data_IF_383870838330
#
_entry.id   IF_383870838330
#
_cell.length_a   1.000
_cell.length_b   1.000
_cell.length_c   1.000
_cell.angle_alpha   90.00
_cell.angle_beta   90.00
_cell.angle_gamma   90.00
#
_symmetry.space_group_name_H-M   'P 1'
#
loop_
_entity.id
_entity.type
_entity.pdbx_description
1 polymer ?
#
# COMPACT_ATOMS: atom_id res chain seq x y z
N UNK A 1 -5.74 -27.89 -13.67
CA UNK A 1 -5.68 -27.46 -12.28
C UNK A 1 -6.92 -27.06 -11.88
N UNK A 2 -7.77 -27.49 -11.03
CA UNK A 2 -9.03 -27.30 -10.79
C UNK A 2 -9.13 -26.12 -9.79
N UNK A 3 -10.04 -25.38 -10.20
CA UNK A 3 -9.95 -24.04 -8.99
C UNK A 3 -10.37 -24.41 -7.82
N UNK A 4 -9.34 -23.62 -7.08
CA UNK A 4 -8.63 -23.56 -5.38
C UNK A 4 -11.09 -23.15 -4.79
N UNK A 5 -11.50 -23.62 -4.05
CA UNK A 5 -13.04 -23.74 -3.96
C UNK A 5 -12.77 -22.60 -2.57
N UNK A 6 -12.02 -22.38 -2.34
CA UNK A 6 -12.09 -20.49 -1.41
C UNK A 6 -11.72 -19.56 -2.27
N UNK A 7 -11.27 -19.55 -3.60
CA UNK A 7 -11.19 -18.52 -4.44
C UNK A 7 -12.14 -17.60 -4.32
N UNK A 8 -13.49 -18.03 -4.76
CA UNK A 8 -15.20 -17.01 -4.94
C UNK A 8 -14.75 -16.16 -3.60
N UNK A 9 -14.59 -17.12 -2.27
CA UNK A 9 -14.55 -16.53 -1.26
C UNK A 9 -13.89 -15.16 -1.05
N UNK A 10 -12.53 -15.48 -1.33
CA UNK A 10 -11.11 -14.72 -1.40
C UNK A 10 -11.38 -13.24 -2.22
N UNK A 11 -12.15 -13.21 -3.37
CA UNK A 11 -12.22 -12.17 -3.97
C UNK A 11 -13.30 -11.65 -3.59
N UNK A 12 -14.84 -12.17 -3.16
CA UNK A 12 -15.73 -11.65 -2.52
C UNK A 12 -14.82 -10.24 -1.16
N UNK A 13 -14.48 -11.35 -0.44
CA UNK A 13 -13.73 -10.19 0.95
C UNK A 13 -12.78 -9.02 0.47
N UNK A 14 -12.06 -9.28 -0.41
CA UNK A 14 -11.19 -8.21 -1.34
C UNK A 14 -11.88 -7.10 -1.48
N UNK A 15 -12.82 -7.01 -2.21
CA UNK A 15 -13.90 -6.46 -3.35
C UNK A 15 -14.80 -5.73 -2.09
N UNK A 16 -15.33 -6.30 -1.08
CA UNK A 16 -15.40 -5.37 0.04
C UNK A 16 -14.82 -4.43 0.81
N UNK A 17 -13.51 -5.21 1.02
CA UNK A 17 -12.71 -4.31 1.73
C UNK A 17 -12.21 -3.27 0.80
N UNK A 18 -11.95 -3.41 -0.80
CA UNK A 18 -11.89 -2.24 -1.50
C UNK A 18 -13.43 -1.49 -1.35
N UNK A 19 -14.59 -2.06 -1.19
CA UNK A 19 -15.58 -1.23 -1.62
C UNK A 19 -15.66 -0.29 -0.28
N UNK A 20 -15.00 -0.70 1.19
CA UNK A 20 -14.96 0.08 2.71
C UNK A 20 -14.29 1.00 2.53
N UNK A 21 -12.84 0.84 1.87
CA UNK A 21 -12.37 1.67 2.08
C UNK A 21 -12.54 3.07 0.70
N UNK A 22 -12.71 2.54 0.05
CA UNK A 22 -13.38 3.70 -1.18
C UNK A 22 -14.16 4.46 -1.02
N UNK A 23 -15.69 4.09 -0.06
CA UNK A 23 -16.48 4.90 0.55
C UNK A 23 -16.27 5.46 1.66
N UNK A 24 -15.41 4.99 2.80
CA UNK A 24 -14.59 5.87 3.83
C UNK A 24 -13.39 6.94 2.90
N UNK A 25 -13.21 6.82 1.76
CA UNK A 25 -12.14 8.13 1.12
C UNK A 25 -13.70 9.29 0.55
N UNK A 26 -14.61 8.66 0.01
CA UNK A 26 -16.00 9.30 -0.46
C UNK A 26 -16.55 10.04 0.93
N UNK A 27 -16.64 9.33 1.95
CA UNK A 27 -16.87 10.31 3.35
C UNK A 27 -15.86 10.91 3.79
N UNK A 28 -15.13 11.28 4.14
CA UNK A 28 -14.01 12.01 4.53
C UNK A 28 -14.21 13.09 3.77
N UNK A 29 -14.26 13.06 2.15
CA UNK A 29 -14.66 14.09 1.27
C UNK A 29 -15.43 14.54 1.80
N UNK A 30 -16.73 14.13 1.44
CA UNK A 30 -17.82 14.84 2.13
C UNK A 30 -17.87 15.49 3.14
N UNK A 31 -16.87 15.48 3.79
CA UNK A 31 -16.80 16.32 5.72
C UNK A 31 -15.97 17.47 5.40
N UNK A 32 -15.04 17.49 4.68
CA UNK A 32 -14.16 18.56 4.02
C UNK A 32 -15.05 19.86 3.73
N UNK A 33 -14.51 21.00 4.36
CA UNK A 33 -14.58 22.35 3.09
C UNK A 33 -13.42 22.51 2.76
N UNK A 34 -13.55 23.83 2.27
CA UNK A 34 -12.26 24.36 0.75
C UNK A 34 -10.73 23.84 1.86
N UNK A 35 -10.75 24.40 3.00
CA UNK A 35 -9.68 24.26 3.76
C UNK A 35 -9.13 23.19 3.93
N UNK A 36 -9.72 22.05 4.24
CA UNK A 36 -9.72 20.83 4.52
C UNK A 36 -9.04 20.40 3.34
N UNK A 37 -9.84 20.59 1.95
CA UNK A 37 -9.50 19.96 0.65
C UNK A 37 -8.10 20.24 0.42
N UNK A 38 -7.70 21.63 0.45
CA UNK A 38 -6.69 22.59 0.30
C UNK A 38 -5.09 22.35 1.16
N UNK A 39 -5.54 21.17 2.55
CA UNK A 39 -4.65 20.54 3.21
C UNK A 39 -3.30 19.75 2.84
N UNK A 40 -1.76 20.57 2.51
CA UNK A 40 -0.81 19.24 1.93
C UNK A 40 -1.25 18.29 2.98
N UNK A 41 -0.67 16.92 1.97
CA UNK A 41 -0.72 15.97 2.32
C UNK A 41 0.90 15.11 3.09
N UNK A 42 1.23 14.23 3.67
CA UNK A 42 2.39 13.55 3.15
C UNK A 42 3.37 12.72 1.67
N UNK A 43 2.02 12.58 0.84
CA UNK A 43 2.41 12.60 -0.67
C UNK A 43 2.63 13.84 -1.41
N UNK A 44 4.19 13.74 -1.38
CA UNK A 44 4.84 14.86 -1.60
C UNK A 44 4.30 15.91 -2.83
N UNK A 45 3.83 16.95 -2.98
CA UNK A 45 3.18 17.74 -3.69
C UNK A 45 1.58 17.15 -4.33
N UNK A 46 0.53 17.16 -3.13
CA UNK A 46 -0.43 16.72 -3.04
C UNK A 46 -1.50 17.01 -2.09
N UNK A 47 -2.66 17.40 -2.18
CA UNK A 47 -3.09 18.23 -1.27
C UNK A 47 -4.37 17.05 -1.40
N UNK A 48 -5.25 16.78 0.16
CA UNK A 48 -6.46 16.42 0.18
C UNK A 48 -7.47 16.13 -0.76
N UNK A 49 -7.48 17.77 -1.74
CA UNK A 49 -8.14 17.65 -3.04
C UNK A 49 -7.41 16.48 -4.35
N UNK A 50 -6.10 16.29 -4.06
CA UNK A 50 -5.40 15.35 -4.97
C UNK A 50 -5.50 14.29 -5.20
N UNK A 51 -5.75 13.85 -3.48
CA UNK A 51 -5.39 12.21 -2.79
C UNK A 51 -7.28 11.82 -3.33
N UNK A 52 -8.27 12.74 -3.40
CA UNK A 52 -9.48 12.06 -4.12
C UNK A 52 -9.43 12.14 -5.49
N UNK A 53 -9.00 13.03 -5.98
CA UNK A 53 -8.87 13.02 -7.58
C UNK A 53 -8.15 12.22 -8.16
N UNK A 54 -6.83 11.45 -7.51
CA UNK A 54 -6.28 10.36 -7.55
C UNK A 54 -6.98 9.22 -8.19
N UNK A 55 -7.53 8.64 -6.41
CA UNK A 55 -8.72 7.78 -6.46
C UNK A 55 -9.48 8.15 -7.66
N UNK A 56 -10.26 8.70 -7.75
CA UNK A 56 -11.14 9.52 -8.84
C UNK A 56 -10.94 8.98 -9.84
N UNK A 57 -9.52 9.66 -10.56
CA UNK A 57 -9.53 9.64 -11.73
C UNK A 57 -8.58 8.00 -12.10
N UNK A 58 -8.07 6.98 -11.26
CA UNK A 58 -7.16 5.54 -11.85
C UNK A 58 -8.55 4.96 -11.85
N UNK A 59 -9.67 5.04 -11.03
CA UNK A 59 -11.15 4.21 -11.27
C UNK A 59 -11.71 4.91 -12.40
N UNK A 60 -11.95 6.01 -12.88
CA UNK A 60 -12.43 6.00 -14.15
C UNK A 60 -11.54 5.22 -14.75
N UNK A 61 -10.66 5.79 -15.01
CA UNK A 61 -9.78 4.95 -16.04
C UNK A 61 -10.10 3.62 -16.26
N UNK A 62 -9.74 2.57 -15.01
CA UNK A 62 -9.95 1.33 -14.96
C UNK A 62 -11.44 0.99 -15.25
N UNK A 63 -12.51 2.05 -15.49
CA UNK A 63 -13.74 2.02 -15.67
C UNK A 63 -14.00 2.06 -17.21
N UNK A 64 -12.97 2.63 -18.27
CA UNK A 64 -12.75 2.44 -19.31
C UNK A 64 -13.58 4.06 -20.12
N UNK A 65 -13.07 5.28 -19.11
CA UNK A 65 -13.54 6.35 -19.24
C UNK A 65 -11.80 6.84 -19.30
N UNK A 66 -11.68 8.20 -20.40
CA UNK A 66 -10.43 9.12 -20.54
C UNK A 66 -10.84 10.53 -19.83
N UNK A 67 -9.77 10.77 -19.36
CA UNK A 67 -9.54 12.02 -19.11
C UNK A 67 -9.19 13.24 -19.90
N UNK A 68 -9.72 14.52 -19.97
CA UNK A 68 -9.85 15.53 -20.85
C UNK A 68 -8.15 15.94 -21.00
N UNK A 69 -7.93 16.21 -22.36
CA UNK A 69 -6.32 17.02 -21.93
C UNK A 69 -6.24 18.01 -21.72
N UNK A 70 -5.29 17.85 -21.02
CA UNK A 70 -4.61 18.94 -19.64
C UNK A 70 -3.28 19.84 -20.15
N UNK A 71 -2.63 20.36 -19.66
CA UNK A 71 -1.33 21.02 -20.07
C UNK A 71 -1.09 21.05 -18.25
N UNK A 72 0.20 19.76 -18.31
CA UNK A 72 1.06 19.66 -17.13
C UNK A 72 1.77 20.46 -16.90
N UNK A 73 1.83 21.19 -15.73
CA UNK A 73 3.27 21.89 -15.34
C UNK A 73 4.19 20.61 -15.26
N UNK A 74 5.65 21.34 -14.89
CA UNK A 74 6.51 20.70 -14.45
C UNK A 74 7.01 20.85 -13.08
N UNK A 75 6.28 19.63 -12.30
CA UNK A 75 6.13 18.93 -10.81
C UNK A 75 7.33 18.15 -10.87
N UNK A 76 8.29 19.11 -9.65
CA UNK A 76 9.48 18.29 -9.13
C UNK A 76 9.45 16.57 -8.24
N UNK A 77 8.65 16.27 -7.69
CA UNK A 77 7.88 15.74 -7.13
C UNK A 77 7.44 14.39 -8.44
N UNK A 78 7.17 14.84 -9.61
CA UNK A 78 7.00 13.71 -10.86
C UNK A 78 8.51 13.46 -11.04
N UNK A 79 9.13 12.03 -10.61
CA UNK A 79 10.05 10.86 -10.91
C UNK A 79 10.38 10.13 -12.20
N UNK A 80 9.43 9.82 -12.62
CA UNK A 80 9.24 8.70 -13.75
C UNK A 80 7.99 9.03 -14.30
N UNK A 81 7.62 8.10 -15.13
CA UNK A 81 6.47 7.91 -16.48
C UNK A 81 5.11 7.34 -16.01
N UNK A 82 5.34 6.46 -14.72
CA UNK A 82 4.21 6.20 -14.04
C UNK A 82 3.46 7.57 -13.50
N UNK A 83 4.52 8.34 -12.32
CA UNK A 83 4.18 9.59 -11.72
C UNK A 83 3.83 10.20 -12.17
N UNK A 84 4.11 10.61 -13.81
CA UNK A 84 3.81 11.42 -14.59
C UNK A 84 2.13 11.11 -15.33
N UNK A 85 2.09 9.79 -15.49
CA UNK A 85 0.19 9.11 -15.85
C UNK A 85 -0.60 9.33 -14.77
N UNK A 86 0.30 9.63 -13.30
CA UNK A 86 -0.70 9.54 -12.25
C UNK A 86 -1.06 10.82 -12.13
N UNK A 87 -0.06 12.13 -11.99
CA UNK A 87 -0.28 13.41 -12.02
C UNK A 87 -0.87 13.61 -13.24
N UNK A 88 -0.91 13.50 -14.34
CA UNK A 88 -2.29 13.95 -15.36
C UNK A 88 -3.45 13.74 -15.03
N UNK A 89 -4.14 12.01 -14.28
CA UNK A 89 -5.54 12.47 -13.73
C UNK A 89 -5.71 12.82 -12.57
N UNK A 90 -5.06 13.47 -11.62
CA UNK A 90 -5.39 14.95 -11.14
C UNK A 90 -5.08 16.13 -11.66
N UNK A 91 -4.21 16.43 -12.49
CA UNK A 91 -4.38 17.83 -12.90
C UNK A 91 -5.68 17.87 -13.39
N UNK A 92 -6.37 16.74 -14.24
CA UNK A 92 -7.45 17.06 -14.91
C UNK A 92 -8.49 17.04 -14.05
N UNK A 93 -8.40 17.07 -12.49
CA UNK A 93 -9.69 17.34 -11.47
C UNK A 93 -9.16 18.48 -10.78
N UNK A 94 -7.93 19.20 -10.76
CA UNK A 94 -7.12 20.30 -10.05
C UNK A 94 -8.46 21.34 -9.68
N UNK A 95 -8.94 21.71 -10.92
CA UNK A 95 -10.13 23.13 -11.37
C UNK A 95 -11.21 22.77 -11.15
N UNK A 96 -11.70 21.56 -10.43
CA UNK A 96 -13.14 21.17 -10.14
C UNK A 96 -13.02 21.15 -8.48
N UNK A 97 -14.39 21.33 -8.33
CA UNK A 97 -14.90 21.06 -6.94
C UNK A 97 -14.57 20.21 -6.26
N UNK A 98 -14.45 20.36 -4.98
CA UNK A 98 -14.78 18.53 -4.15
C UNK A 98 -15.90 17.85 -4.51
N UNK A 99 -16.70 18.78 -4.33
CA UNK A 99 -18.17 18.03 -4.97
C UNK A 99 -18.09 17.64 -5.79
N UNK A 100 -17.69 17.98 -7.19
CA UNK A 100 -17.41 17.54 -8.32
C UNK A 100 -17.09 16.22 -8.74
N UNK A 101 -15.27 15.55 -7.78
CA UNK A 101 -14.89 15.22 -7.59
C UNK A 101 -15.67 13.67 -6.87
N UNK A 102 -16.04 14.14 -6.09
CA UNK A 102 -16.77 13.03 -5.04
C UNK A 102 -17.52 12.56 -5.83
N UNK A 103 -18.96 13.35 -6.59
CA UNK A 103 -19.75 12.67 -7.43
C UNK A 103 -19.14 11.72 -8.55
N UNK A 104 -17.93 12.16 -9.28
CA UNK A 104 -17.32 11.27 -9.83
C UNK A 104 -16.94 9.82 -9.05
N UNK A 105 -16.13 10.71 -8.09
CA UNK A 105 -15.87 9.09 -7.46
C UNK A 105 -16.99 8.06 -7.30
N UNK A 106 -18.08 8.48 -7.07
CA UNK A 106 -19.01 7.70 -6.23
C UNK A 106 -19.83 7.24 -7.68
N UNK A 107 -19.85 7.61 -9.00
CA UNK A 107 -20.27 7.31 -10.15
C UNK A 107 -19.31 6.02 -10.76
N UNK A 108 -18.46 5.93 -10.69
CA UNK A 108 -17.16 5.25 -11.22
C UNK A 108 -16.61 3.71 -10.40
N UNK A 109 -16.54 4.72 -9.02
CA UNK A 109 -16.98 3.29 -7.81
C UNK A 109 -17.97 2.02 -8.17
N UNK A 110 -19.45 2.79 -8.22
CA UNK A 110 -20.22 1.83 -8.57
C UNK A 110 -20.22 1.09 -9.60
N UNK A 111 -19.73 1.97 -11.02
CA UNK A 111 -19.66 0.94 -11.70
C UNK A 111 -18.30 -0.09 -12.25
N UNK A 112 -17.74 0.30 -11.09
CA UNK A 112 -16.69 -1.01 -11.10
C UNK A 112 -16.79 -2.32 -9.89
N UNK A 113 -17.60 -1.27 -8.92
CA UNK A 113 -18.15 -2.64 -8.13
C UNK A 113 -19.20 -3.70 -8.61
N UNK A 114 -19.93 -2.67 -9.27
CA UNK A 114 -21.06 -3.90 -10.71
C UNK A 114 -20.45 -4.90 -11.47
N UNK A 115 -19.18 -4.08 -11.84
CA UNK A 115 -18.07 -5.41 -12.63
C UNK A 115 -17.62 -6.28 -11.74
N UNK A 116 -16.79 -6.26 -10.65
CA UNK A 116 -16.75 -6.92 -9.73
C UNK A 116 -17.08 -7.68 -9.37
N UNK A 117 -18.14 -7.41 -8.78
CA UNK A 117 -19.30 -8.11 -7.91
C UNK A 117 -20.05 -9.03 -8.79
N UNK A 118 -20.10 -9.32 -9.89
CA UNK A 118 -21.03 -10.10 -10.88
C UNK A 118 -20.47 -11.45 -10.61
N UNK A 119 -21.79 -12.43 -10.71
CA UNK A 119 -20.70 -13.47 -10.47
C UNK A 119 -20.00 -14.40 -11.79
N UNK A 120 -20.07 -13.87 -12.83
CA UNK A 120 -19.06 -14.01 -13.99
C UNK A 120 -17.94 -13.60 -13.53
N UNK A 121 -17.71 -12.76 -12.68
CA UNK A 121 -15.93 -12.70 -12.15
C UNK A 121 -15.46 -13.67 -11.69
N UNK A 122 -14.57 -14.15 -11.94
CA UNK A 122 -13.62 -14.97 -10.38
C UNK A 122 -12.26 -14.33 -10.30
N UNK A 123 -11.66 -14.69 -9.27
CA UNK A 123 -10.40 -14.38 -9.01
C UNK A 123 -9.47 -14.28 -10.14
N UNK A 124 -9.31 -15.44 -11.02
CA UNK A 124 -8.47 -15.23 -12.30
C UNK A 124 -8.99 -14.92 -13.54
N UNK A 125 -10.57 -14.15 -13.62
CA UNK A 125 -10.81 -13.07 -14.20
C UNK A 125 -10.16 -12.15 -14.91
N UNK A 126 -9.57 -11.90 -16.00
CA UNK A 126 -8.70 -10.77 -16.65
C UNK A 126 -9.86 -9.74 -16.43
N UNK A 127 -9.55 -8.51 -16.07
CA UNK A 127 -9.78 -7.11 -15.71
C UNK A 127 -9.16 -6.28 -15.82
N UNK A 128 -9.29 -4.93 -16.57
CA UNK A 128 -8.40 -3.61 -16.38
C UNK A 128 -7.13 -3.46 -15.23
N UNK A 129 -6.51 -3.34 -14.94
CA UNK A 129 -5.53 -2.97 -13.95
C UNK A 129 -4.74 -2.20 -14.66
N UNK A 130 -3.88 -0.77 -13.62
CA UNK A 130 -3.17 0.22 -13.79
C UNK A 130 -2.24 -0.12 -13.97
N UNK A 131 -1.30 -0.95 -14.31
CA UNK A 131 -0.07 -1.92 -14.92
C UNK A 131 -0.32 -2.16 -16.50
N UNK A 132 -1.89 -2.57 -16.85
CA UNK A 132 -2.10 -3.37 -17.95
C UNK A 132 -3.29 -4.47 -17.53
N UNK A 133 -4.20 -4.96 -18.03
CA UNK A 133 -4.93 -6.40 -17.66
C UNK A 133 -4.31 -7.36 -16.83
N UNK A 134 -4.63 -8.08 -15.88
CA UNK A 134 -4.83 -8.96 -15.25
C UNK A 134 -5.20 -9.39 -14.14
N UNK A 135 -4.99 -10.62 -14.06
CA UNK A 135 -6.24 -10.97 -12.98
C UNK A 135 -6.87 -10.38 -11.82
N UNK A 136 -8.27 -10.52 -11.76
CA UNK A 136 -8.90 -9.49 -10.80
C UNK A 136 -8.80 -9.42 -9.40
N UNK A 137 -8.56 -11.08 -9.09
CA UNK A 137 -7.38 -11.21 -7.49
C UNK A 137 -6.55 -10.08 -7.57
N UNK A 138 -5.55 -10.18 -8.10
CA UNK A 138 -4.51 -8.90 -8.20
C UNK A 138 -4.88 -7.65 -8.25
N UNK A 139 -5.65 -7.38 -9.28
CA UNK A 139 -6.12 -5.81 -9.50
C UNK A 139 -6.70 -5.25 -8.09
N UNK A 140 -7.83 -6.35 -7.75
CA UNK A 140 -8.62 -5.71 -6.48
C UNK A 140 -7.66 -5.35 -5.36
N UNK A 141 -6.17 -6.31 -5.06
CA UNK A 141 -5.93 -6.63 -3.72
C UNK A 141 -4.84 -5.26 -4.03
N UNK A 142 -4.31 -4.73 -5.49
CA UNK A 142 -3.75 -4.08 -5.05
C UNK A 142 -4.23 -2.50 -5.48
N UNK A 143 -5.69 -2.34 -5.93
CA UNK A 143 -6.39 -1.07 -5.64
C UNK A 143 -7.02 -0.80 -4.16
N UNK A 144 -7.24 -1.56 -3.66
CA UNK A 144 -6.79 -1.90 -2.25
C UNK A 144 -6.11 -1.26 -1.24
N UNK A 145 -4.68 -1.26 -1.79
CA UNK A 145 -3.46 -1.46 -1.55
C UNK A 145 -3.35 0.25 -1.34
N UNK A 146 -3.71 0.36 -2.28
CA UNK A 146 -3.44 1.74 -3.42
C UNK A 146 -4.67 2.86 -2.49
N UNK A 147 -6.08 2.60 -2.90
CA UNK A 147 -6.97 3.72 -2.18
C UNK A 147 -6.88 3.85 -0.42
N UNK A 148 -6.58 2.91 0.30
CA UNK A 148 -6.22 2.69 1.46
C UNK A 148 -5.35 2.98 1.83
N UNK A 149 -4.09 3.32 1.12
CA UNK A 149 -3.21 4.43 1.55
C UNK A 149 -3.46 5.67 1.64
N UNK A 150 -3.87 6.18 0.15
CA UNK A 150 -4.62 7.83 0.11
C UNK A 150 -5.05 7.84 0.76
N UNK A 151 -6.36 6.89 1.64
CA UNK A 151 -7.47 6.87 2.67
C UNK A 151 -6.49 7.25 3.86
N UNK A 152 -5.49 7.02 4.23
CA UNK A 152 -4.84 7.42 5.46
C UNK A 152 -3.85 8.36 5.28
N UNK A 153 -3.13 8.93 4.04
CA UNK A 153 -2.54 10.21 3.38
C UNK A 153 -3.94 11.67 4.01
N UNK A 154 -4.99 10.86 3.68
CA UNK A 154 -6.44 11.86 3.78
C UNK A 154 -6.47 12.20 5.19
N UNK A 155 -6.70 10.74 6.53
CA UNK A 155 -6.21 11.19 7.70
C UNK A 155 -5.40 11.69 8.63
N UNK A 156 -4.04 11.48 7.91
CA UNK A 156 -3.23 12.14 8.80
C UNK A 156 -3.02 13.12 8.29
N UNK A 157 -3.51 14.36 7.24
CA UNK A 157 -3.31 15.62 6.92
C UNK A 157 -4.32 16.25 7.52
N UNK A 158 -5.77 15.38 7.84
CA UNK A 158 -6.77 15.83 8.32
C UNK A 158 -7.04 15.94 10.51
N UNK A 159 -5.98 14.96 10.45
CA UNK A 159 -5.75 14.65 12.16
C UNK A 159 -6.88 14.26 12.60
N UNK A 160 -7.67 12.96 11.32
CA UNK A 160 -8.69 12.21 11.42
C UNK A 160 -8.34 10.46 11.38
N UNK A 161 -7.73 10.00 12.73
CA UNK A 161 -6.98 8.92 12.66
C UNK A 161 -8.30 7.45 12.60
N UNK A 162 -7.89 6.41 11.46
CA UNK A 162 -8.58 5.59 11.45
C UNK A 162 -8.79 4.67 10.71
N UNK A 163 -9.76 3.59 10.97
CA UNK A 163 -9.65 2.53 9.76
C UNK A 163 -8.35 2.00 9.51
N UNK A 164 -7.66 1.59 10.62
CA UNK A 164 -6.10 0.84 11.04
C UNK A 164 -6.69 -0.32 11.32
N UNK A 165 -7.95 -1.12 11.71
CA UNK A 165 -8.46 -2.69 11.84
C UNK A 165 -9.03 -3.04 10.77
N UNK A 166 -9.37 -2.55 9.92
CA UNK A 166 -10.14 -2.71 8.71
C UNK A 166 -9.84 -4.26 7.88
N UNK A 167 -10.64 -4.57 7.23
CA UNK A 167 -9.74 -5.48 6.19
C UNK A 167 -9.09 -5.16 5.35
N UNK A 168 -9.37 -4.29 5.01
CA UNK A 168 -8.31 -3.23 3.43
C UNK A 168 -7.03 -3.40 4.57
N UNK A 169 -7.11 -2.70 5.64
CA UNK A 169 -5.80 -2.41 6.36
C UNK A 169 -5.01 -3.98 6.75
N UNK A 170 -5.67 -5.25 6.83
CA UNK A 170 -4.99 -6.35 7.12
C UNK A 170 -4.75 -6.73 5.64
N UNK A 171 -5.33 -6.54 4.68
CA UNK A 171 -4.48 -6.65 3.27
C UNK A 171 -3.22 -5.75 3.15
N UNK A 172 -3.48 -4.69 3.17
CA UNK A 172 -2.38 -3.87 3.04
C UNK A 172 -1.12 -4.46 3.97
N UNK A 173 -1.04 -4.63 5.02
CA UNK A 173 -0.15 -5.05 5.89
C UNK A 173 0.37 -6.25 5.51
N UNK A 174 -0.36 -7.75 5.25
CA UNK A 174 0.72 -8.85 4.34
C UNK A 174 0.51 -8.70 2.95
N UNK A 175 0.07 -7.50 2.07
CA UNK A 175 0.73 -7.40 0.90
C UNK A 175 2.11 -6.60 1.27
N UNK A 176 2.71 -5.91 2.22
CA UNK A 176 3.66 -5.41 2.10
C UNK A 176 4.99 -6.73 3.16
N UNK A 177 4.31 -7.20 4.14
CA UNK A 177 4.98 -8.55 4.66
C UNK A 177 5.52 -9.32 3.71
N UNK A 178 4.95 -9.53 2.92
CA UNK A 178 5.00 -10.28 1.50
C UNK A 178 6.10 -9.71 0.81
N UNK A 179 6.63 -9.04 0.99
CA UNK A 179 7.37 -7.95 -0.10
C UNK A 179 8.45 -7.97 0.36
N UNK A 180 9.06 -8.32 2.24
CA UNK A 180 10.06 -7.81 2.48
C UNK A 180 11.11 -8.68 2.70
N UNK A 181 11.11 -9.43 2.32
CA UNK A 181 12.33 -10.71 2.15
C UNK A 181 13.51 -10.06 1.07
N UNK A 182 12.16 -9.68 -0.37
CA UNK A 182 12.99 -8.95 -1.67
C UNK A 182 13.36 -7.79 -1.36
N UNK A 183 12.82 -6.73 -0.37
CA UNK A 183 13.12 -5.43 -0.11
C UNK A 183 14.51 -5.90 0.72
N UNK A 184 14.55 -6.75 2.01
CA UNK A 184 15.74 -6.45 3.22
C UNK A 184 16.86 -7.33 2.18
N UNK A 185 16.82 -8.31 1.55
CA UNK A 185 17.91 -9.11 0.64
C UNK A 185 18.63 -7.95 -0.19
N UNK A 186 17.87 -6.75 -0.62
CA UNK A 186 18.04 -6.07 -2.23
C UNK A 186 19.00 -4.78 -1.69
N UNK A 187 18.66 -4.30 -0.36
CA UNK A 187 18.71 -3.13 0.22
C UNK A 187 19.43 -2.60 1.59
N UNK A 188 19.05 -3.63 1.93
CA UNK A 188 19.65 -3.59 3.26
C UNK A 188 21.02 -3.87 3.64
N UNK A 189 21.42 -4.62 2.49
CA UNK A 189 23.01 -4.84 2.41
C UNK A 189 23.51 -5.58 3.91
N UNK A 190 22.81 -6.85 4.79
CA UNK A 190 23.38 -7.52 5.43
C UNK A 190 23.88 -8.53 5.66
N UNK A 191 24.82 -8.94 6.57
CA UNK A 191 25.82 -10.01 6.66
C UNK A 191 24.88 -11.23 6.27
N UNK A 192 24.97 -12.21 5.58
CA UNK A 192 24.41 -13.80 5.89
C UNK A 192 24.26 -14.15 6.60
N UNK A 193 23.30 -15.01 7.13
CA UNK A 193 22.82 -15.46 8.83
C UNK A 193 22.55 -14.19 9.52
N UNK A 194 22.12 -13.31 9.09
CA UNK A 194 21.57 -12.29 10.13
C UNK A 194 19.97 -12.49 10.02
N UNK A 195 18.85 -12.49 11.59
CA UNK A 195 17.85 -12.61 11.62
C UNK A 195 17.32 -11.35 11.88
N UNK A 196 16.35 -10.54 10.43
CA UNK A 196 15.95 -9.88 11.03
C UNK A 196 14.56 -10.24 11.12
N UNK A 197 13.52 -9.96 12.21
CA UNK A 197 12.25 -9.50 12.81
C UNK A 197 11.63 -8.93 12.71
N UNK A 198 10.17 -8.45 11.38
CA UNK A 198 9.39 -7.28 11.82
C UNK A 198 8.31 -8.15 12.41
N UNK A 199 7.90 -6.78 13.44
CA UNK A 199 6.26 -7.24 14.48
C UNK A 199 6.20 -6.23 14.20
N UNK A 200 5.05 -6.26 14.15
CA UNK A 200 3.87 -5.06 14.01
C UNK A 200 2.99 -5.50 14.96
N UNK A 201 2.58 -4.39 15.87
CA UNK A 201 1.89 -4.66 17.16
C UNK A 201 0.79 -4.12 17.06
N UNK A 202 -0.45 -3.91 16.19
CA UNK A 202 -1.23 -3.54 15.99
C UNK A 202 -1.83 -2.20 15.59
N UNK A 203 -3.02 -2.12 15.05
CA UNK A 203 -4.19 -3.09 15.53
C UNK A 203 -4.39 -4.38 14.84
N UNK A 204 -3.56 -4.25 13.29
CA UNK A 204 -3.38 -5.49 12.55
C UNK A 204 -2.29 -6.27 12.96
N UNK A 205 -2.08 -6.94 13.97
CA UNK A 205 -0.89 -7.89 14.04
C UNK A 205 -0.02 -8.58 12.86
N UNK A 206 0.90 -8.88 12.76
CA UNK A 206 1.98 -9.67 12.04
C UNK A 206 3.12 -9.45 12.45
N UNK A 207 3.63 -10.84 12.53
CA UNK A 207 4.96 -11.19 12.45
C UNK A 207 6.00 -11.86 11.40
N UNK A 208 7.08 -11.66 11.26
CA UNK A 208 7.44 -12.06 10.27
C UNK A 208 9.36 -12.46 10.51
N UNK A 209 9.74 -13.38 10.46
CA UNK A 209 11.37 -13.56 10.50
C UNK A 209 11.70 -13.61 8.90
N UNK A 210 13.04 -12.69 8.65
CA UNK A 210 13.60 -12.79 7.37
C UNK A 210 15.00 -13.22 7.47
N UNK A 211 15.37 -13.88 7.20
CA UNK A 211 16.77 -14.65 7.37
C UNK A 211 17.55 -14.38 5.82
N UNK A 212 18.60 -13.46 5.82
CA UNK A 212 19.48 -13.06 5.20
C UNK A 212 20.46 -14.40 4.57
N UNK A 213 20.20 -14.51 3.36
CA UNK A 213 21.59 -15.73 2.57
C UNK A 213 22.49 -14.80 1.42
N UNK A 214 22.50 -16.03 0.74
CA UNK A 214 23.39 -15.71 -0.43
C UNK A 214 22.80 -16.70 -1.32
N UNK A 215 23.18 -16.48 -2.35
CA UNK A 215 23.01 -17.63 -3.21
C UNK A 215 24.34 -17.86 -4.18
N UNK A 216 24.40 -18.92 -5.11
CA UNK A 216 25.37 -19.56 -5.53
C UNK A 216 26.48 -18.56 -6.25
N UNK A 217 25.71 -17.51 -6.79
CA UNK A 217 26.39 -16.45 -7.46
C UNK A 217 26.90 -15.29 -6.49
N UNK A 218 26.95 -15.63 -5.56
CA UNK A 218 26.84 -14.02 -4.37
C UNK A 218 25.83 -12.73 -3.80
N UNK A 219 24.95 -13.28 -4.82
CA UNK A 219 23.90 -12.23 -4.77
C UNK A 219 23.02 -12.37 -3.58
N UNK A 220 22.75 -11.24 -2.89
CA UNK A 220 21.43 -11.27 -1.20
C UNK A 220 20.22 -11.82 -1.49
N UNK A 221 20.01 -12.95 -0.91
CA UNK A 221 18.27 -13.08 -0.89
C UNK A 221 18.42 -13.39 0.88
N UNK A 222 16.30 -12.74 0.82
CA UNK A 222 15.80 -12.88 1.78
C UNK A 222 14.72 -13.90 1.75
N UNK A 223 15.03 -14.65 2.98
CA UNK A 223 13.79 -15.87 3.00
C UNK A 223 13.21 -15.99 4.34
N UNK A 224 11.72 -15.83 3.96
CA UNK A 224 10.56 -15.86 5.32
C UNK A 224 11.03 -16.88 5.98
N UNK A 225 11.16 -16.64 7.73
CA UNK A 225 11.25 -18.02 8.33
C UNK A 225 10.71 -17.97 9.67
N UNK A 226 10.44 -18.99 10.29
CA UNK A 226 9.36 -19.08 11.36
C UNK A 226 9.91 -17.76 12.44
N UNK A 227 9.19 -17.09 13.48
CA UNK A 227 9.61 -16.53 14.89
C UNK A 227 9.60 -17.56 15.75
N UNK A 228 9.51 -18.32 15.62
CA UNK A 228 9.08 -19.35 17.14
C UNK A 228 10.74 -19.35 17.49
N UNK A 229 10.70 -19.29 18.96
CA UNK A 229 12.09 -18.51 19.49
C UNK A 229 12.68 -19.84 19.86
N UNK A 230 11.80 -21.33 20.40
CA UNK A 230 12.03 -21.86 20.46
C UNK A 230 13.40 -22.68 19.45
N UNK A 231 13.12 -22.86 18.12
CA UNK A 231 13.59 -23.45 16.74
C UNK A 231 15.19 -22.47 17.12
N UNK A 232 14.86 -21.12 17.09
CA UNK A 232 16.21 -20.68 16.82
C UNK A 232 17.01 -20.66 18.21
N UNK A 233 17.03 -20.71 19.27
CA UNK A 233 17.88 -20.80 20.07
C UNK A 233 19.14 -21.90 20.37
N UNK A 234 18.57 -23.23 19.25
CA UNK A 234 19.38 -24.40 18.81
C UNK A 234 20.17 -24.05 17.56
N UNK A 235 20.03 -23.16 16.97
CA UNK A 235 20.64 -23.00 15.51
C UNK A 235 21.95 -22.51 15.76
N UNK A 236 23.06 -22.68 15.91
CA UNK A 236 24.30 -21.46 15.47
C UNK A 236 24.80 -20.63 14.22
N UNK A 237 23.91 -20.69 13.37
CA UNK A 237 23.81 -20.20 11.83
C UNK A 237 23.20 -19.15 12.07
N UNK A 238 22.25 -19.33 13.45
CA UNK A 238 21.42 -17.74 13.42
C UNK A 238 22.38 -17.31 14.39
N UNK A 239 23.45 -16.39 13.65
CA UNK A 239 24.51 -15.72 14.60
C UNK A 239 23.96 -13.88 15.29
N UNK A 240 23.00 -13.33 14.72
CA UNK A 240 22.83 -12.62 14.91
C UNK A 240 20.93 -11.82 14.72
N UNK A 241 20.27 -11.42 15.72
CA UNK A 241 18.95 -11.10 15.60
C UNK A 241 18.83 -9.92 16.13
N UNK A 242 18.08 -9.16 14.71
CA UNK A 242 17.26 -7.66 15.27
C UNK A 242 15.71 -7.54 14.88
N UNK A 243 14.86 -7.27 15.97
CA UNK A 243 13.45 -7.50 15.78
C UNK A 243 13.27 -5.57 15.98
N UNK A 244 12.39 -5.71 14.91
CA UNK A 244 11.99 -4.27 15.25
C UNK A 244 10.31 -4.27 14.97
N UNK A 245 10.12 -3.49 16.15
CA UNK A 245 8.43 -3.54 16.26
C UNK A 245 7.80 -2.31 15.56
N UNK A 246 6.59 -2.14 15.47
CA UNK A 246 6.11 -0.54 14.86
C UNK A 246 4.66 -0.97 15.16
N UNK A 247 3.79 -0.20 14.95
CA UNK A 247 2.36 -0.03 15.18
C UNK A 247 2.16 0.14 13.53
N UNK A 248 0.46 -0.63 13.22
CA UNK A 248 0.38 -0.90 11.88
C UNK A 248 0.31 0.95 11.17
N UNK A 249 0.46 1.84 11.73
CA UNK A 249 0.64 3.23 11.41
C UNK A 249 1.86 2.98 10.89
N UNK A 250 2.49 3.22 11.69
CA UNK A 250 3.96 3.28 11.82
C UNK A 250 4.26 2.40 10.32
N UNK A 251 4.04 1.21 10.61
CA UNK A 251 4.34 0.46 9.55
C UNK A 251 4.11 0.45 7.92
N UNK A 252 2.58 1.01 7.98
CA UNK A 252 1.64 1.36 6.33
C UNK A 252 2.44 2.36 6.10
N UNK A 253 3.09 3.21 6.92
CA UNK A 253 3.48 4.84 6.48
C UNK A 253 4.90 4.98 5.85
N UNK A 254 5.78 4.16 6.50
CA UNK A 254 6.92 4.16 6.54
C UNK A 254 7.07 3.15 5.16
N UNK A 255 6.55 2.22 4.95
CA UNK A 255 6.13 1.13 3.82
C UNK A 255 6.09 2.09 2.59
N UNK A 256 4.95 2.90 2.27
CA UNK A 256 4.37 4.20 1.68
C UNK A 256 5.35 4.95 1.41
N UNK A 257 6.76 5.09 1.84
CA UNK A 257 7.32 6.12 1.99
C UNK A 257 7.24 7.80 2.04
N UNK A 258 5.81 7.32 2.87
CA UNK A 258 5.46 8.65 3.90
C UNK A 258 6.40 9.50 4.85
N UNK A 259 6.73 8.27 5.70
CA UNK A 259 7.21 8.89 6.54
C UNK A 259 9.14 8.50 6.61
N UNK A 260 9.87 9.75 7.13
CA UNK A 260 11.26 8.92 6.93
C UNK A 260 11.34 8.20 8.23
N UNK A 261 12.94 7.74 8.31
CA UNK A 261 13.00 6.67 9.65
C UNK A 261 13.06 7.50 10.60
N UNK A 262 13.61 8.40 10.57
CA UNK A 262 13.60 9.58 11.75
C UNK A 262 11.73 10.24 12.56
N UNK A 263 11.23 10.47 11.27
CA UNK A 263 9.86 10.44 12.10
C UNK A 263 9.09 9.08 12.02
N UNK A 264 9.35 7.88 12.03
CA UNK A 264 8.91 6.46 12.13
C UNK A 264 8.89 6.53 13.59
N UNK A 265 8.07 6.35 14.06
CA UNK A 265 7.86 5.55 16.08
C UNK A 265 8.37 3.81 15.95
N UNK A 266 9.22 3.63 16.08
CA UNK A 266 9.41 2.02 16.54
C UNK A 266 10.43 1.63 17.68
N UNK A 267 10.69 0.56 17.63
CA UNK A 267 11.43 -0.04 19.04
C UNK A 267 12.29 -1.36 18.33
N UNK A 268 13.50 -1.02 19.22
CA UNK A 268 14.58 -2.24 18.70
C UNK A 268 14.74 -3.01 19.80
N UNK A 269 15.30 -4.30 19.12
CA UNK A 269 15.73 -5.41 20.04
C UNK A 269 16.91 -6.12 19.45
N UNK A 270 18.35 -5.52 19.69
CA UNK A 270 19.29 -6.16 18.41
C UNK A 270 20.19 -4.86 18.08
N UNK A 271 20.69 -4.71 16.70
CA UNK A 271 21.73 -3.74 16.51
C UNK A 271 20.77 -2.83 15.73
N UNK A 272 20.69 -1.65 16.38
CA UNK A 272 19.97 0.03 16.15
C UNK A 272 20.84 0.14 14.52
N UNK A 273 21.66 -0.39 14.33
CA UNK A 273 22.02 0.17 12.63
C UNK A 273 21.71 -0.82 11.73
N UNK A 274 21.61 -2.27 11.88
CA UNK A 274 20.56 -3.07 11.40
C UNK A 274 19.28 -2.54 10.83
N UNK A 275 18.97 -2.09 12.60
CA UNK A 275 17.32 -1.65 11.78
C UNK A 275 16.85 -0.49 11.52
N UNK A 276 17.89 0.62 11.45
CA UNK A 276 17.98 1.91 10.33
C UNK A 276 18.16 1.64 8.91
N UNK A 277 19.23 0.56 8.75
CA UNK A 277 19.02 -0.01 7.18
C UNK A 277 17.61 -0.74 6.45
N UNK A 278 17.35 -1.02 7.62
CA UNK A 278 16.26 -2.39 6.93
C UNK A 278 15.19 -1.00 6.83
N UNK A 279 14.78 -0.39 7.41
CA UNK A 279 13.83 0.78 7.74
C UNK A 279 14.35 1.93 6.74
N UNK A 280 15.06 1.93 6.14
CA UNK A 280 15.69 3.43 5.16
C UNK A 280 15.04 2.72 3.74
N UNK A 281 15.42 1.01 3.47
CA UNK A 281 15.35 0.47 2.73
C UNK A 281 13.72 0.03 2.61
N UNK A 282 12.95 -0.07 3.12
CA UNK A 282 12.08 -0.54 3.31
C UNK A 282 10.75 0.52 2.92
N UNK A 283 10.29 0.47 1.78
CA UNK A 283 9.72 1.39 0.59
C UNK A 283 9.34 0.25 -0.53
N UNK A 284 7.89 0.31 -0.50
CA UNK A 284 7.17 -0.90 -1.43
C UNK A 284 6.46 0.14 -2.34
N UNK A 285 6.01 1.38 -2.28
CA UNK A 285 5.40 1.66 -3.29
C UNK A 285 6.49 2.27 -4.41
N UNK A 286 5.73 2.51 -5.65
CA UNK A 286 6.78 3.25 -6.74
C UNK A 286 7.26 4.63 -6.83
#
# INVERSE_FOLDING_TARGET
MSPDPAEPQRLHDLVEAFAQTAQAVIDLARSCGDADLAHPTECPGWTVHDQISHVAGVEAWLAGHRDPRVEMPPYEHIRNELGKKVEYAVEARRGRSGAEVVAELERVLAQRLQTLRSPATTGTSIVAGPFGPDEALKVVLLRTFDVWTHEQDIRSALGRPGDLDTAAAAAVVRSIMAQLPKVIARSAVLEPGHLVVIDVTGPVMARQGIQVGVDEQGRHLGHATSTDDSVQLSDPSVGRRTTISLSTEAFTRRAAGRRSVSDTPYRVVGDDAVARRVLDAFIVTP
#
